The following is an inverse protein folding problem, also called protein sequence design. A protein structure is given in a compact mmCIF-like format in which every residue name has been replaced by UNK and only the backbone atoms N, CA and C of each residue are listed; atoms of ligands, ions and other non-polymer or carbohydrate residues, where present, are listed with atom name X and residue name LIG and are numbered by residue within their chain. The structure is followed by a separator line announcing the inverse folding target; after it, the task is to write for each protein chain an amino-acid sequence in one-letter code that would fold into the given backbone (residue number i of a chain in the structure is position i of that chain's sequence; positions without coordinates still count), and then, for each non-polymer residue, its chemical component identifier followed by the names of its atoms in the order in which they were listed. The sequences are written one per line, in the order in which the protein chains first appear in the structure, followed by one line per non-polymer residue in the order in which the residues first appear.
data_IF_119044082794
#
_entry.id   IF_119044082794
#
_cell.length_a   1.000
_cell.length_b   1.000
_cell.length_c   1.000
_cell.angle_alpha   90.00
_cell.angle_beta   90.00
_cell.angle_gamma   90.00
#
_symmetry.space_group_name_H-M   'P 1'
#
loop_
_entity.id
_entity.type
_entity.pdbx_description
1 polymer ?
#
# COMPACT_ATOMS: atom_id res chain seq x y z
N UNK A 1 -28.84 -17.60 -14.95
CA UNK A 1 -27.15 -17.12 -14.33
C UNK A 1 -26.48 -16.39 -14.78
N UNK A 2 -26.77 -15.78 -15.42
CA UNK A 2 -26.29 -14.04 -16.08
C UNK A 2 -26.37 -13.02 -15.15
N UNK A 3 -27.28 -12.81 -14.65
CA UNK A 3 -27.50 -11.83 -13.76
C UNK A 3 -27.23 -12.14 -12.75
N UNK A 4 -26.44 -13.14 -12.41
CA UNK A 4 -26.22 -13.37 -10.52
C UNK A 4 -24.66 -12.82 -10.86
N UNK A 5 -23.86 -13.62 -11.78
CA UNK A 5 -22.88 -13.08 -11.86
C UNK A 5 -22.35 -11.27 -12.21
N UNK A 6 -22.95 -11.05 -12.89
CA UNK A 6 -23.24 -9.16 -13.08
C UNK A 6 -23.41 -8.26 -11.63
N UNK A 7 -24.23 -9.44 -11.05
CA UNK A 7 -24.66 -8.88 -9.61
C UNK A 7 -23.14 -8.74 -8.37
N UNK A 8 -22.91 -10.31 -8.60
CA UNK A 8 -21.79 -10.48 -7.57
C UNK A 8 -20.21 -9.69 -7.81
N UNK A 9 -20.27 -9.54 -9.71
CA UNK A 9 -19.52 -8.65 -9.68
C UNK A 9 -19.49 -7.00 -9.32
N UNK A 10 -20.76 -6.52 -9.49
CA UNK A 10 -21.08 -4.92 -8.98
C UNK A 10 -20.75 -5.30 -7.55
N UNK A 11 -21.46 -6.41 -6.66
CA UNK A 11 -20.98 -5.59 -5.50
C UNK A 11 -19.76 -5.58 -5.09
N UNK A 12 -18.39 -6.75 -5.19
CA UNK A 12 -17.07 -6.63 -5.28
C UNK A 12 -16.21 -5.51 -5.82
N UNK A 13 -17.23 -4.81 -6.89
CA UNK A 13 -16.19 -3.41 -7.58
C UNK A 13 -16.64 -2.27 -6.45
N UNK A 14 -17.84 -2.31 -6.11
CA UNK A 14 -18.52 -0.96 -4.68
C UNK A 14 -17.81 -1.22 -3.34
N UNK A 15 -17.49 -2.47 -2.89
CA UNK A 15 -16.41 -2.73 -2.13
C UNK A 15 -15.22 -2.21 -2.21
N UNK A 16 -14.46 -2.71 -2.91
CA UNK A 16 -13.15 -2.00 -3.22
C UNK A 16 -13.04 -0.64 -3.35
N UNK A 17 -13.73 -0.17 -4.13
CA UNK A 17 -14.33 1.44 -4.44
C UNK A 17 -14.29 2.34 -2.79
N UNK A 18 -15.40 1.70 -2.16
CA UNK A 18 -15.48 2.35 -1.18
C UNK A 18 -14.34 2.19 0.09
N UNK A 19 -13.18 1.05 0.36
CA UNK A 19 -12.42 0.78 0.56
C UNK A 19 -11.49 1.57 0.07
N UNK A 20 -10.80 1.96 -0.81
CA UNK A 20 -10.12 2.83 -1.83
C UNK A 20 -10.60 4.45 -1.38
N UNK A 21 -11.46 4.42 -1.71
CA UNK A 21 -11.90 6.02 -0.75
C UNK A 21 -11.67 6.40 0.48
N UNK A 22 -12.07 5.12 1.65
CA UNK A 22 -11.60 5.78 2.75
C UNK A 22 -10.01 5.69 3.02
N UNK A 23 -9.01 4.69 2.21
CA UNK A 23 -7.95 4.70 2.74
C UNK A 23 -7.40 6.03 2.05
N UNK A 24 -7.59 6.58 0.95
CA UNK A 24 -7.39 7.88 0.14
C UNK A 24 -7.60 8.91 1.52
N UNK A 25 -8.54 8.70 2.26
CA UNK A 25 -9.32 10.04 2.94
C UNK A 25 -8.08 9.99 4.18
N UNK A 26 -8.07 8.73 4.89
CA UNK A 26 -7.32 8.61 5.50
C UNK A 26 -5.70 9.21 5.40
N UNK A 27 -4.91 8.61 4.43
CA UNK A 27 -3.68 8.44 3.87
C UNK A 27 -3.88 10.75 3.36
N UNK A 28 -4.69 11.22 2.98
CA UNK A 28 -4.63 12.32 2.99
C UNK A 28 -4.63 13.03 4.19
N UNK A 29 -5.80 12.82 5.24
CA UNK A 29 -5.08 13.85 6.52
C UNK A 29 -4.14 13.14 7.11
N UNK A 30 -3.77 12.33 7.03
CA UNK A 30 -2.08 11.87 7.49
C UNK A 30 -1.08 12.98 6.59
N UNK A 31 -1.33 12.82 5.66
CA UNK A 31 0.03 13.62 4.96
C UNK A 31 -0.27 15.24 5.04
N UNK A 32 -1.82 15.81 5.23
CA UNK A 32 -2.18 17.39 5.70
C UNK A 32 -1.32 17.72 7.54
N UNK A 33 -1.33 16.37 8.39
CA UNK A 33 -1.12 16.55 9.36
C UNK A 33 0.95 16.49 9.21
N UNK A 34 1.15 15.97 8.45
CA UNK A 34 2.87 15.44 8.16
C UNK A 34 3.04 16.93 7.50
N UNK A 35 2.10 17.35 7.01
CA UNK A 35 2.84 18.83 5.92
C UNK A 35 2.94 19.72 6.78
N UNK A 36 1.86 20.01 7.82
CA UNK A 36 1.83 20.86 8.98
C UNK A 36 3.29 21.04 10.15
N UNK A 37 3.29 19.97 10.43
CA UNK A 37 4.37 19.44 10.84
C UNK A 37 6.13 19.28 11.11
N UNK A 38 6.13 19.72 9.59
CA UNK A 38 7.62 19.64 9.34
C UNK A 38 8.34 20.74 9.16
N UNK A 39 7.54 22.09 9.18
CA UNK A 39 8.45 22.71 9.59
C UNK A 39 9.04 22.92 11.16
N UNK A 40 8.33 22.85 11.97
CA UNK A 40 8.93 22.60 13.88
C UNK A 40 9.55 20.98 13.63
N UNK A 41 9.52 20.00 12.76
CA UNK A 41 10.38 19.02 13.14
C UNK A 41 11.63 19.33 12.09
N UNK A 42 11.84 20.01 10.97
CA UNK A 42 12.92 20.10 10.37
C UNK A 42 14.44 20.79 10.95
N UNK A 43 13.72 21.77 12.18
CA UNK A 43 14.58 22.39 12.91
C UNK A 43 14.99 21.61 14.33
N UNK A 44 14.33 20.56 14.49
CA UNK A 44 14.72 19.87 16.07
C UNK A 44 15.09 18.55 15.74
N UNK A 45 15.11 18.32 14.39
CA UNK A 45 15.88 16.05 14.00
C UNK A 45 16.72 16.52 13.30
N UNK A 46 16.55 17.10 12.41
CA UNK A 46 17.38 17.55 11.02
C UNK A 46 18.82 17.56 11.67
N UNK A 47 19.17 18.46 12.72
CA UNK A 47 20.43 18.92 13.18
C UNK A 47 20.98 17.86 13.71
N UNK A 48 20.63 16.73 14.07
CA UNK A 48 21.40 15.38 14.81
C UNK A 48 20.81 14.21 13.77
N UNK A 49 20.93 13.72 12.34
CA UNK A 49 20.75 13.26 11.71
C UNK A 49 21.93 11.48 11.90
N UNK A 50 22.73 11.62 12.84
CA UNK A 50 23.69 10.43 13.15
C UNK A 50 22.73 9.22 14.25
N UNK A 51 21.54 10.10 15.05
CA UNK A 51 20.95 9.11 16.36
C UNK A 51 19.83 8.44 15.65
N UNK A 52 19.86 7.18 16.01
CA UNK A 52 18.80 6.05 15.22
C UNK A 52 17.25 6.24 14.59
N UNK A 53 16.98 7.20 16.20
CA UNK A 53 15.50 7.64 16.46
C UNK A 53 14.93 8.69 15.22
N UNK A 54 16.07 9.09 14.67
CA UNK A 54 15.82 10.44 13.46
C UNK A 54 15.77 9.57 12.18
N UNK A 55 16.65 8.54 11.65
CA UNK A 55 16.24 7.60 10.77
C UNK A 55 15.38 6.70 10.77
N UNK A 56 14.82 6.39 12.27
CA UNK A 56 13.15 5.08 12.19
C UNK A 56 12.18 6.80 12.01
N UNK A 57 11.90 8.06 12.43
CA UNK A 57 11.42 9.04 11.77
C UNK A 57 10.74 8.91 10.54
N UNK A 58 12.51 9.01 9.95
CA UNK A 58 12.06 9.53 8.70
C UNK A 58 11.40 8.19 7.32
N UNK A 59 12.04 6.98 8.23
CA UNK A 59 11.59 5.75 7.18
C UNK A 59 10.12 5.98 7.63
N UNK A 60 9.48 6.11 8.64
CA UNK A 60 7.94 6.15 8.88
C UNK A 60 7.51 7.24 8.00
N UNK A 61 7.94 8.20 7.98
CA UNK A 61 7.32 9.66 7.03
C UNK A 61 6.94 9.31 5.77
N UNK A 62 8.32 8.66 5.07
CA UNK A 62 8.50 8.19 4.06
C UNK A 62 7.55 7.08 3.48
N UNK A 63 7.72 6.22 4.14
CA UNK A 63 6.27 4.84 3.96
C UNK A 63 5.10 5.31 4.27
N UNK A 64 4.94 6.13 4.70
CA UNK A 64 3.47 6.88 4.85
C UNK A 64 2.46 7.64 3.40
N UNK A 65 3.95 8.24 2.86
CA UNK A 65 3.94 9.20 1.90
C UNK A 65 4.05 8.51 0.62
N UNK A 66 4.52 7.23 0.65
CA UNK A 66 4.35 6.15 -0.01
C UNK A 66 3.03 5.80 -0.57
N UNK A 67 2.35 5.30 0.84
CA UNK A 67 1.44 4.59 1.06
C UNK A 67 0.16 5.62 0.42
N UNK A 68 0.19 7.01 0.07
CA UNK A 68 -0.58 7.65 0.07
C UNK A 68 -0.20 7.87 -1.92
N UNK A 69 0.53 7.81 -2.46
CA UNK A 69 1.00 7.57 -3.57
C UNK A 69 0.16 5.94 -4.09
N UNK A 70 0.56 5.21 -3.22
CA UNK A 70 0.10 3.73 -3.50
C UNK A 70 -1.47 3.92 -3.55
N UNK A 71 -2.21 4.37 -2.46
CA UNK A 71 -3.50 4.45 -2.74
C UNK A 71 -4.41 5.36 -3.82
N UNK A 72 -3.71 6.66 -3.86
CA UNK A 72 -4.14 7.20 -5.21
C UNK A 72 -3.42 6.79 -6.62
N UNK A 73 -2.78 6.10 -6.57
CA UNK A 73 -2.29 4.76 -7.97
C UNK A 73 -3.08 4.08 -7.88
N UNK A 74 -4.13 3.37 -6.88
CA UNK A 74 -5.14 2.39 -7.16
C UNK A 74 -6.75 2.97 -7.27
N UNK A 75 -6.85 3.97 -6.34
CA UNK A 75 -8.35 4.46 -6.62
C UNK A 75 -8.42 5.68 -7.88
N UNK A 76 -7.27 6.54 -7.88
CA UNK A 76 -7.29 7.04 -9.62
C UNK A 76 -7.08 5.96 -10.73
N UNK A 77 -7.74 5.97 -11.21
CA UNK A 77 -7.37 5.23 -12.59
C UNK A 77 -6.89 6.84 -13.63
N UNK A 78 -5.08 6.58 -13.26
CA UNK A 78 -4.42 7.07 -13.64
C UNK A 78 -3.51 6.84 -14.95
N UNK A 79 -4.63 6.15 -15.71
CA UNK A 79 -4.85 5.66 -17.70
C UNK A 79 -5.69 6.92 -17.86
N UNK A 80 -6.63 7.22 -17.34
CA UNK A 80 -7.58 8.32 -17.92
C UNK A 80 -6.54 9.71 -17.84
N UNK A 81 -5.67 10.35 -16.75
CA UNK A 81 -4.83 11.16 -16.44
C UNK A 81 -4.02 11.39 -17.62
N UNK A 82 -2.97 9.81 -17.61
CA UNK A 82 -2.06 10.33 -18.58
C UNK A 82 -2.42 9.74 -20.00
N UNK A 83 -3.47 9.22 -20.37
CA UNK A 83 -4.40 9.20 -21.39
C UNK A 83 -4.69 10.42 -22.10
N UNK A 84 -5.45 11.26 -20.82
CA UNK A 84 -6.10 12.61 -21.59
C UNK A 84 -4.55 13.81 -21.61
N UNK A 85 -3.64 13.74 -20.72
CA UNK A 85 -2.47 14.43 -20.71
C UNK A 85 -1.34 14.01 -22.12
N UNK A 86 -1.10 13.13 -22.54
CA UNK A 86 -0.82 12.09 -23.36
C UNK A 86 -1.55 12.10 -24.19
N UNK A 87 -2.25 12.53 -25.48
CA UNK A 87 -3.22 12.32 -26.84
C UNK A 87 -2.54 10.68 -27.35
N UNK A 88 -2.67 9.52 -27.27
CA UNK A 88 -2.07 8.31 -27.10
C UNK A 88 -3.45 7.14 -27.33
N UNK A 89 -4.16 7.86 -27.96
CA UNK A 89 -5.23 7.20 -28.55
C UNK A 89 -5.41 6.11 -29.95
N UNK A 90 -3.89 6.37 -30.29
CA UNK A 90 -4.14 5.34 -31.68
C UNK A 90 -2.92 4.51 -32.00
N UNK A 91 -2.03 3.70 -31.33
CA UNK A 91 -1.29 2.70 -31.30
C UNK A 91 -1.85 1.51 -30.96
N UNK A 92 -2.15 0.46 -31.70
CA UNK A 92 -2.46 -0.72 -31.52
C UNK A 92 -1.51 -1.24 -30.73
N UNK A 93 -1.13 -1.54 -29.63
CA UNK A 93 -0.24 -1.96 -28.59
C UNK A 93 -0.75 -1.43 -27.29
N UNK A 94 -2.00 -1.23 -27.07
CA UNK A 94 -1.88 -0.47 -25.91
C UNK A 94 -2.25 -1.71 -24.64
N UNK A 95 -1.98 -2.84 -24.35
CA UNK A 95 -2.32 -3.87 -23.58
C UNK A 95 -1.17 -3.96 -22.74
N UNK A 96 -0.15 -3.84 -23.40
CA UNK A 96 1.50 -4.22 -22.53
C UNK A 96 1.33 -2.71 -21.26
N UNK A 97 1.50 -1.66 -21.58
CA UNK A 97 1.52 -0.45 -20.82
C UNK A 97 0.60 -0.96 -19.25
N UNK A 98 -0.40 -0.83 -19.54
CA UNK A 98 -1.27 -0.88 -18.61
C UNK A 98 -1.61 -1.77 -17.76
N UNK A 99 -1.44 -3.33 -18.15
CA UNK A 99 -0.91 -4.27 -17.39
C UNK A 99 0.59 -3.99 -16.60
N UNK A 100 1.54 -3.55 -16.86
CA UNK A 100 2.81 -3.40 -16.44
C UNK A 100 2.60 -2.79 -15.41
N UNK A 101 1.77 -1.24 -15.65
CA UNK A 101 1.59 0.12 -14.79
C UNK A 101 1.10 -1.04 -12.91
N UNK A 102 0.13 -1.44 -13.69
CA UNK A 102 -1.15 -2.51 -12.85
C UNK A 102 -0.22 -3.15 -11.78
N UNK A 103 0.03 -4.14 -12.04
CA UNK A 103 1.87 -4.93 -11.63
C UNK A 103 2.48 -4.01 -10.31
N UNK A 104 3.07 -2.88 -11.09
CA UNK A 104 4.28 -2.47 -10.68
C UNK A 104 3.63 -1.65 -9.53
N UNK A 105 2.07 -0.77 -9.37
CA UNK A 105 1.68 -0.54 -8.26
C UNK A 105 1.20 -1.37 -7.61
N UNK A 106 0.92 -2.43 -7.74
CA UNK A 106 0.13 -3.45 -6.92
C UNK A 106 1.50 -3.83 -6.02
N UNK A 107 2.68 -4.59 -6.61
CA UNK A 107 4.07 -4.59 -5.98
C UNK A 107 4.46 -3.57 -5.25
N UNK A 108 4.61 -2.32 -5.56
CA UNK A 108 4.75 -0.91 -4.80
C UNK A 108 3.97 -1.19 -3.07
N UNK A 109 2.69 -1.34 -3.83
CA UNK A 109 1.97 -0.99 -2.61
C UNK A 109 2.36 -2.45 -1.66
N UNK A 110 2.74 -3.10 -1.64
CA UNK A 110 3.23 -4.44 -1.10
C UNK A 110 4.24 -4.49 0.12
N UNK A 111 5.26 -3.62 -0.95
CA UNK A 111 6.65 -3.26 -0.40
C UNK A 111 6.03 -2.12 0.45
N UNK A 112 5.43 -1.13 0.29
CA UNK A 112 4.98 -0.23 0.75
C UNK A 112 4.71 -0.52 2.48
N UNK A 113 3.62 -1.42 2.43
CA UNK A 113 2.85 -2.33 3.35
C UNK A 113 3.79 -2.70 4.52
N UNK A 114 4.70 -3.54 3.84
CA UNK A 114 5.61 -4.42 4.72
C UNK A 114 6.79 -3.33 5.35
N UNK A 115 6.89 -2.52 4.98
CA UNK A 115 7.81 -1.42 5.42
C UNK A 115 6.93 -0.67 6.63
N UNK A 116 6.03 -0.22 6.16
CA UNK A 116 4.97 -0.04 7.23
C UNK A 116 5.09 -0.67 8.50
N UNK A 117 5.26 -1.85 8.53
CA UNK A 117 4.41 -2.86 9.48
C UNK A 117 5.98 -3.20 10.44
N UNK A 118 6.98 -3.36 9.48
CA UNK A 118 8.65 -3.36 10.34
C UNK A 118 8.77 -2.19 11.22
N UNK A 119 8.27 -0.85 10.28
CA UNK A 119 8.40 0.59 10.99
C UNK A 119 7.87 0.34 12.45
N UNK A 120 6.56 0.06 12.14
CA UNK A 120 5.67 0.10 13.61
C UNK A 120 6.16 -1.19 14.64
N UNK A 121 6.48 -2.02 14.19
CA UNK A 121 7.39 -3.02 14.78
C UNK A 121 8.56 -2.70 15.85
N UNK A 122 9.36 -2.19 15.08
CA UNK A 122 10.62 -1.41 15.42
C UNK A 122 10.29 0.07 16.41
N UNK A 123 9.29 0.48 16.03
CA UNK A 123 8.78 1.74 17.18
C UNK A 123 8.25 0.91 18.32
N UNK A 124 7.00 0.25 18.30
CA UNK A 124 6.27 -0.39 19.32
C UNK A 124 7.32 -1.05 20.30
N UNK A 125 9.17 -2.15 19.91
CA UNK A 125 9.67 -2.74 21.01
C UNK A 125 10.59 -1.63 21.56
N UNK A 126 11.04 -0.50 20.57
CA UNK A 126 11.85 0.80 20.92
C UNK A 126 11.00 1.00 22.14
N UNK A 127 9.97 1.38 22.31
CA UNK A 127 8.61 1.95 23.48
C UNK A 127 8.78 1.32 24.30
N UNK A 128 8.56 0.14 24.36
CA UNK A 128 8.67 -0.94 25.42
C UNK A 128 9.75 -1.25 26.15
N UNK A 129 10.86 -1.00 25.62
CA UNK A 129 12.75 -0.92 25.68
C UNK A 129 12.74 -0.15 26.80
N UNK A 130 12.29 1.47 26.57
CA UNK A 130 12.15 2.63 27.07
C UNK A 130 11.12 2.51 28.00
N UNK A 131 10.13 2.37 28.56
CA UNK A 131 9.12 2.43 29.30
C UNK A 131 9.81 0.88 30.34
N UNK A 132 9.82 0.12 29.75
CA UNK A 132 10.04 -0.96 30.80
C UNK A 132 11.92 -1.25 32.10
N UNK A 133 12.40 0.17 32.00
CA UNK A 133 13.87 0.47 32.20
C UNK A 133 14.80 -0.52 31.68
N UNK A 134 14.70 -0.48 30.66
CA UNK A 134 15.97 -0.94 29.65
C UNK A 134 15.70 -2.59 30.21
N UNK A 135 14.77 -2.88 30.20
CA UNK A 135 14.24 -4.71 30.41
C UNK A 135 13.92 -5.37 29.04
N UNK A 136 15.02 -5.96 28.90
CA UNK A 136 15.04 -6.24 27.13
C UNK A 136 14.67 -7.93 26.93
N UNK A 137 13.89 -8.59 28.04
CA UNK A 137 13.13 -9.34 28.07
C UNK A 137 11.69 -8.94 27.29
N UNK A 138 11.15 -8.14 28.06
CA UNK A 138 10.47 -7.83 27.70
C UNK A 138 9.54 -7.00 26.30
N UNK A 139 11.36 -6.51 25.67
CA UNK A 139 11.45 -5.99 24.74
C UNK A 139 10.94 -6.79 23.79
N UNK A 140 11.96 -8.25 23.80
CA UNK A 140 11.73 -9.02 22.85
C UNK A 140 10.49 -9.82 22.85
N UNK A 141 9.62 -9.76 23.83
CA UNK A 141 8.65 -9.87 23.65
C UNK A 141 7.60 -9.59 22.89
N UNK A 142 7.66 -7.94 23.10
CA UNK A 142 7.02 -7.49 22.38
C UNK A 142 7.32 -7.59 21.11
N UNK A 143 8.76 -7.16 20.25
CA UNK A 143 8.98 -7.41 19.49
C UNK A 143 8.88 -8.50 18.35
N UNK A 144 8.62 -10.02 19.06
CA UNK A 144 8.17 -11.03 18.40
C UNK A 144 6.71 -11.03 18.54
N UNK A 145 6.12 -10.62 19.11
CA UNK A 145 4.85 -10.07 19.05
C UNK A 145 4.35 -9.21 17.47
N UNK A 146 4.97 -8.29 17.66
CA UNK A 146 4.70 -7.28 16.53
C UNK A 146 5.40 -7.56 14.88
N UNK A 147 5.95 -8.70 15.06
CA UNK A 147 6.47 -9.51 14.15
C UNK A 147 4.81 -10.19 12.90
N UNK A 148 4.32 -10.48 14.18
CA UNK A 148 3.17 -10.88 13.42
C UNK A 148 2.28 -10.53 12.76
N UNK A 149 1.94 -8.70 12.60
CA UNK A 149 1.33 -8.65 11.23
C UNK A 149 1.80 -8.97 9.84
N UNK A 150 3.75 -8.83 10.04
CA UNK A 150 4.24 -8.62 9.11
C UNK A 150 4.79 -10.39 8.40
N UNK A 151 4.44 -11.46 9.22
CA UNK A 151 4.32 -12.67 8.87
C UNK A 151 3.27 -13.01 8.00
N UNK A 152 1.85 -12.48 8.76
CA UNK A 152 0.24 -12.91 8.15
C UNK A 152 0.50 -12.15 7.15
N UNK A 153 0.81 -10.75 6.69
CA UNK A 153 0.95 -10.06 5.71
C UNK A 153 1.77 -10.77 4.04
N UNK A 154 2.97 -11.20 4.54
CA UNK A 154 3.93 -11.92 3.51
C UNK A 154 3.10 -13.10 3.21
N UNK A 155 2.58 -13.87 3.73
CA UNK A 155 2.21 -15.19 4.21
C UNK A 155 0.60 -15.14 3.13
N UNK A 156 -0.24 -13.80 3.39
CA UNK A 156 -0.65 -13.75 2.45
C UNK A 156 -0.90 -13.08 1.23
N UNK A 157 0.04 -12.17 0.98
CA UNK A 157 0.25 -11.50 -0.35
C UNK A 157 1.14 -12.51 -1.29
N UNK A 158 1.63 -13.69 -0.74
CA UNK A 158 2.20 -14.74 -1.32
C UNK A 158 0.92 -15.11 -1.84
N UNK A 159 0.25 -15.74 -1.30
CA UNK A 159 -1.16 -16.32 -1.62
C UNK A 159 -1.32 -15.59 -2.61
N UNK A 160 -1.71 -14.63 -2.54
CA UNK A 160 -2.58 -13.43 -3.65
C UNK A 160 -1.60 -13.51 -5.07
N UNK A 161 -0.32 -13.05 -4.76
CA UNK A 161 0.73 -12.75 -5.90
C UNK A 161 0.55 -13.98 -7.08
N UNK A 162 0.48 -15.25 -6.59
CA UNK A 162 0.73 -16.51 -7.07
C UNK A 162 -1.38 -16.80 -8.04
N UNK A 163 -1.92 -16.45 -7.64
CA UNK A 163 -2.69 -16.56 -8.01
C UNK A 163 -3.94 -15.37 -8.50
N UNK A 164 -3.11 -14.47 -8.97
CA UNK A 164 -3.75 -13.23 -9.56
C UNK A 164 -3.52 -13.52 -10.66
N UNK A 165 -5.06 -13.65 -11.81
CA UNK A 165 -5.02 -13.04 -13.02
C UNK A 165 -5.74 -11.69 -12.70
N UNK A 166 -5.00 -10.66 -13.31
CA UNK A 166 -5.01 -9.25 -13.51
C UNK A 166 -6.44 -9.69 -14.22
N UNK A 167 -7.79 -8.80 -13.80
CA UNK A 167 -8.98 -8.47 -14.69
C UNK A 167 -8.17 -6.93 -14.57
N UNK A 168 -8.65 -6.65 -15.97
CA UNK A 168 -8.84 -5.17 -16.92
C UNK A 168 -10.00 -4.86 -15.97
N UNK A 169 -10.26 -3.92 -14.98
CA UNK A 169 -11.74 -3.53 -14.98
C UNK A 169 -11.06 -1.96 -15.18
N UNK A 170 -12.17 -1.69 -15.49
CA UNK A 170 -12.50 0.09 -15.98
C UNK A 170 -12.11 0.89 -15.29
N UNK A 171 -12.52 0.47 -13.61
CA UNK A 171 -12.33 1.22 -12.31
C UNK A 171 -11.08 1.42 -11.88
N UNK A 172 -9.81 0.32 -12.28
CA UNK A 172 -9.20 0.93 -11.18
C UNK A 172 -8.12 -1.00 -11.32
N UNK A 173 -6.99 -0.94 -10.18
CA UNK A 173 -6.20 -2.14 -10.16
C UNK A 173 -6.17 -2.74 -8.97
N UNK A 174 -6.78 -3.98 -8.79
CA UNK A 174 -7.36 -4.39 -7.76
C UNK A 174 -7.01 -5.94 -8.10
N UNK A 175 -6.82 -6.72 -6.76
CA UNK A 175 -6.09 -8.41 -7.31
C UNK A 175 -7.84 -8.68 -6.79
N UNK A 176 -8.13 -9.89 -8.07
CA UNK A 176 -9.94 -10.76 -7.29
C UNK A 176 -9.38 -11.94 -6.98
N UNK A 177 -10.16 -11.98 -5.89
CA UNK A 177 -9.79 -13.43 -5.23
C UNK A 177 -10.45 -14.55 -6.16
N UNK A 178 -9.59 -15.57 -6.72
CA UNK A 178 -10.27 -16.87 -6.85
C UNK A 178 -10.65 -16.56 -8.71
N UNK A 179 -10.01 -15.73 -9.54
CA UNK A 179 -10.14 -16.02 -10.93
C UNK A 179 -9.08 -16.66 -11.06
N UNK A 180 -9.16 -18.04 -11.27
CA UNK A 180 -8.49 -18.37 -12.42
C UNK A 180 -7.98 -18.28 -13.61
N UNK A 181 -6.53 -18.39 -14.25
CA UNK A 181 -6.30 -18.09 -15.76
C UNK A 181 -7.47 -18.72 -16.65
N UNK A 182 -8.14 -18.89 -16.85
CA UNK A 182 -9.34 -19.36 -17.74
C UNK A 182 -9.85 -18.57 -18.78
N UNK A 183 -10.01 -17.68 -19.02
CA UNK A 183 -9.65 -16.69 -20.52
C UNK A 183 -8.51 -16.74 -20.72
N UNK A 184 -8.49 -17.76 -21.79
CA UNK A 184 -6.98 -17.48 -22.54
C UNK A 184 -6.78 -18.47 -23.45
N UNK A 185 -8.00 -19.17 -24.23
CA UNK A 185 -8.54 -20.32 -24.69
C UNK A 185 -9.80 -20.15 -25.71
N UNK A 186 -10.04 -19.22 -25.92
CA UNK A 186 -11.37 -19.17 -27.32
C UNK A 186 -10.64 -17.90 -28.36
#
# INVERSE_FOLDING_TARGET
MAGTITDTYISMTNEANIAGYSYTAVAALLLYEYVITLGEESRVIWRDFRAGYATLFMINRFNMICMFIAAVGETIPLHNIVGYCLSFKYLNSGVDWYTRSCKATLIFALVVDLNIYLTWAAVSTLRMYAISSCNVYLAIVTGVLAFAPVVTNIAGNTKNAFYISQVDAPDGCYAVPGLSPQIDLT
#
